data_IF_723036829692
#
_entry.id   IF_723036829692
#
_cell.length_a   1.000
_cell.length_b   1.000
_cell.length_c   1.000
_cell.angle_alpha   90.00
_cell.angle_beta   90.00
_cell.angle_gamma   90.00
#
_symmetry.space_group_name_H-M   'P 1'
#
loop_
_entity.id
_entity.type
_entity.pdbx_description
1 polymer ?
#
# COMPACT_ATOMS: atom_id res chain seq x y z
N UNK A 1 -52.08 90.57 24.45
CA UNK A 1 -52.64 89.80 23.83
C UNK A 1 -52.36 89.18 22.62
N UNK A 2 -51.72 87.97 22.36
CA UNK A 2 -51.60 87.16 21.40
C UNK A 2 -52.53 87.17 20.38
N UNK A 3 -52.02 87.76 18.70
CA UNK A 3 -52.92 87.34 17.86
C UNK A 3 -53.12 86.22 17.71
N UNK A 4 -54.58 85.74 17.69
CA UNK A 4 -55.35 84.43 17.05
C UNK A 4 -54.05 84.10 15.69
N UNK A 5 -53.95 84.74 14.87
CA UNK A 5 -53.66 84.34 13.77
C UNK A 5 -51.87 84.13 13.46
N UNK A 6 -51.07 84.60 14.47
CA UNK A 6 -49.67 83.90 14.97
C UNK A 6 -49.45 82.85 15.86
N UNK A 7 -50.56 82.77 16.56
CA UNK A 7 -50.84 81.31 17.48
C UNK A 7 -50.94 79.78 16.04
N UNK A 8 -52.34 80.54 15.39
CA UNK A 8 -52.27 79.69 14.54
C UNK A 8 -50.88 79.08 13.68
N UNK A 9 -50.51 80.50 13.19
CA UNK A 9 -49.07 79.84 12.16
C UNK A 9 -47.91 79.39 12.64
N UNK A 10 -47.71 79.33 13.98
CA UNK A 10 -47.04 78.87 14.96
C UNK A 10 -47.41 77.36 15.51
N UNK A 11 -48.20 76.53 15.37
CA UNK A 11 -49.06 75.39 15.40
C UNK A 11 -48.76 74.76 14.21
N UNK A 12 -49.08 75.42 12.99
CA UNK A 12 -48.58 74.86 11.75
C UNK A 12 -47.46 74.50 11.52
N UNK A 13 -46.23 75.54 11.20
CA UNK A 13 -45.04 75.53 11.46
C UNK A 13 -44.39 74.55 12.25
N UNK A 14 -45.26 73.81 13.66
CA UNK A 14 -44.57 72.83 14.53
C UNK A 14 -45.53 71.77 13.86
N UNK A 15 -46.37 71.61 13.21
CA UNK A 15 -46.98 70.04 13.26
C UNK A 15 -46.17 70.12 11.31
N UNK A 16 -46.31 70.57 10.73
CA UNK A 16 -45.25 70.49 9.39
C UNK A 16 -44.06 69.87 10.04
N UNK A 17 -42.87 70.58 10.98
CA UNK A 17 -41.81 69.99 11.61
C UNK A 17 -41.88 68.79 12.11
N UNK A 18 -42.83 68.09 12.87
CA UNK A 18 -43.25 66.76 12.98
C UNK A 18 -43.46 66.06 11.93
N UNK A 19 -43.95 66.07 11.04
CA UNK A 19 -44.36 65.63 10.29
C UNK A 19 -42.73 65.42 9.15
N UNK A 20 -42.11 66.40 8.77
CA UNK A 20 -41.23 66.05 8.26
C UNK A 20 -40.24 65.50 9.15
N UNK A 21 -40.05 65.51 10.45
CA UNK A 21 -39.20 64.40 11.00
C UNK A 21 -39.54 63.11 11.17
N UNK A 22 -40.99 62.82 11.39
CA UNK A 22 -41.62 61.51 11.06
C UNK A 22 -41.18 60.83 9.53
N UNK A 23 -41.33 61.51 8.76
CA UNK A 23 -40.56 60.89 7.41
C UNK A 23 -39.07 60.89 7.39
N UNK A 24 -38.25 61.73 7.36
CA UNK A 24 -37.09 61.48 7.90
C UNK A 24 -37.13 60.15 8.42
N UNK A 25 -37.63 60.19 9.94
CA UNK A 25 -36.91 59.27 10.58
C UNK A 25 -37.54 57.95 9.84
N UNK A 26 -38.64 57.64 9.50
CA UNK A 26 -39.26 56.70 8.73
C UNK A 26 -38.12 56.51 7.40
N UNK A 27 -37.60 57.31 6.48
CA UNK A 27 -36.84 56.99 5.44
C UNK A 27 -35.52 56.44 5.97
N UNK A 28 -35.25 56.85 8.02
CA UNK A 28 -33.71 56.10 7.69
C UNK A 28 -33.53 55.17 8.37
N UNK A 29 -34.87 54.82 9.22
CA UNK A 29 -34.97 53.16 9.15
C UNK A 29 -35.60 51.91 7.90
N UNK A 30 -36.16 52.89 7.23
CA UNK A 30 -36.17 51.42 5.51
C UNK A 30 -34.61 51.81 5.20
N UNK A 31 -34.03 52.95 5.30
CA UNK A 31 -32.66 52.57 5.26
C UNK A 31 -31.92 51.64 5.37
N UNK A 32 -31.85 51.65 7.02
CA UNK A 32 -31.12 50.43 8.19
C UNK A 32 -31.80 49.25 7.97
N UNK A 33 -33.31 48.89 7.29
CA UNK A 33 -33.96 47.95 7.12
C UNK A 33 -33.47 47.36 5.87
N UNK A 34 -33.48 47.85 4.97
CA UNK A 34 -32.16 47.84 3.52
C UNK A 34 -31.11 47.05 3.99
N UNK A 35 -30.72 46.67 4.99
CA UNK A 35 -29.56 45.80 5.20
C UNK A 35 -29.55 45.17 3.90
N UNK A 36 -28.31 45.13 3.11
CA UNK A 36 -27.60 44.49 2.05
C UNK A 36 -28.29 43.11 2.11
N UNK A 37 -29.10 42.72 1.34
CA UNK A 37 -29.72 41.14 1.35
C UNK A 37 -27.78 40.72 0.98
N UNK A 38 -27.84 39.87 2.15
CA UNK A 38 -26.30 39.07 1.96
C UNK A 38 -26.34 38.47 0.81
N UNK A 39 -25.78 38.81 -0.70
CA UNK A 39 -25.69 38.00 -1.68
C UNK A 39 -25.33 36.65 -1.32
N UNK A 40 -26.30 35.70 -1.41
CA UNK A 40 -25.85 34.55 -1.55
C UNK A 40 -25.03 34.30 -2.84
N UNK A 41 -23.36 34.57 -2.48
CA UNK A 41 -22.64 34.54 -2.89
C UNK A 41 -22.41 32.93 -3.44
N UNK A 42 -22.80 32.78 -4.73
CA UNK A 42 -23.54 31.21 -5.26
C UNK A 42 -21.86 30.78 -5.57
N UNK A 43 -21.54 30.31 -3.98
CA UNK A 43 -20.49 29.66 -4.01
C UNK A 43 -20.30 27.89 -4.83
N UNK A 44 -20.05 27.99 -5.86
CA UNK A 44 -20.06 26.48 -5.99
C UNK A 44 -19.45 26.00 -5.64
N UNK A 45 -20.65 24.54 -5.57
CA UNK A 45 -20.23 23.65 -3.99
C UNK A 45 -19.67 22.50 -5.41
N UNK A 46 -18.77 21.31 -4.19
CA UNK A 46 -18.43 20.56 -4.74
C UNK A 46 -18.28 19.02 -3.57
N UNK A 47 -18.83 18.22 -4.23
CA UNK A 47 -18.40 17.05 -2.88
C UNK A 47 -17.78 16.27 -2.77
N UNK A 48 -17.21 16.23 -1.53
CA UNK A 48 -16.51 15.63 -0.76
C UNK A 48 -16.69 14.16 -0.11
N UNK A 49 -15.98 13.28 0.21
CA UNK A 49 -16.05 12.21 0.63
C UNK A 49 -15.28 12.46 2.53
N UNK A 50 -15.92 12.86 3.88
CA UNK A 50 -15.51 12.74 5.00
C UNK A 50 -15.77 11.63 5.26
N UNK A 51 -15.49 11.32 6.64
CA UNK A 51 -14.75 9.96 7.30
C UNK A 51 -15.93 10.50 8.85
N UNK A 52 -16.60 9.85 9.36
CA UNK A 52 -17.73 9.87 9.79
C UNK A 52 -17.74 9.10 10.96
N UNK A 53 -16.65 8.86 11.46
CA UNK A 53 -15.71 8.38 13.08
C UNK A 53 -14.15 8.67 12.67
N UNK A 54 -13.64 8.99 13.80
CA UNK A 54 -11.84 8.65 13.77
C UNK A 54 -11.57 7.24 13.22
N UNK A 55 -10.66 6.98 12.51
CA UNK A 55 -9.94 5.70 11.94
C UNK A 55 -8.36 5.93 12.08
N UNK A 56 -7.81 4.99 12.35
CA UNK A 56 -6.96 4.78 12.68
C UNK A 56 -5.52 4.34 11.44
N UNK A 57 -4.58 4.40 11.30
CA UNK A 57 -3.50 4.26 10.59
C UNK A 57 -3.82 2.53 10.64
N UNK A 58 -4.00 1.85 9.29
CA UNK A 58 -4.05 0.69 8.83
C UNK A 58 -5.01 0.67 8.77
N UNK A 59 -6.21 0.88 9.03
CA UNK A 59 -7.93 1.02 9.22
C UNK A 59 -8.41 0.69 7.61
N UNK A 60 -9.04 -0.22 7.08
CA UNK A 60 -9.72 -0.99 6.25
C UNK A 60 -11.07 0.16 6.47
N UNK A 61 -11.20 1.39 5.01
CA UNK A 61 -12.19 1.98 5.42
C UNK A 61 -13.95 1.03 4.88
N UNK A 62 -14.69 1.31 5.53
CA UNK A 62 -15.90 0.67 5.20
C UNK A 62 -16.98 1.20 4.60
N UNK A 63 -18.09 0.80 4.03
CA UNK A 63 -19.37 1.67 3.75
C UNK A 63 -19.71 2.79 4.23
N UNK A 64 -19.40 2.66 5.73
CA UNK A 64 -20.37 3.06 7.15
C UNK A 64 -19.26 4.49 7.77
N UNK A 65 -17.68 4.27 7.22
CA UNK A 65 -17.28 4.62 7.81
C UNK A 65 -16.70 6.22 7.06
N UNK A 66 -17.35 6.62 6.12
CA UNK A 66 -17.56 7.79 5.09
C UNK A 66 -18.89 7.96 4.74
N UNK A 67 -19.01 9.35 4.15
CA UNK A 67 -20.01 10.34 4.04
C UNK A 67 -19.58 11.16 2.85
N UNK A 68 -20.32 11.57 1.88
CA UNK A 68 -20.68 12.60 0.99
C UNK A 68 -20.96 14.19 1.71
N UNK A 69 -20.23 14.92 2.08
CA UNK A 69 -20.44 16.32 2.60
C UNK A 69 -20.14 17.23 1.02
N UNK A 70 -21.27 18.41 1.03
CA UNK A 70 -20.95 19.62 0.21
C UNK A 70 -19.95 20.62 0.83
N UNK A 71 -19.02 20.61 0.14
CA UNK A 71 -18.16 21.94 0.81
C UNK A 71 -18.30 22.89 -0.54
N UNK A 72 -17.98 24.25 -0.59
CA UNK A 72 -17.57 24.96 -1.63
C UNK A 72 -15.90 25.13 -2.09
N UNK A 73 -16.30 25.02 -3.26
CA UNK A 73 -15.05 24.33 -4.34
C UNK A 73 -13.82 25.36 -3.92
N UNK A 74 -13.65 26.53 -2.74
CA UNK A 74 -12.19 26.96 -2.90
C UNK A 74 -11.57 26.60 -1.53
N UNK A 75 -12.42 25.87 -0.67
CA UNK A 75 -12.19 24.99 0.93
C UNK A 75 -11.69 23.18 0.34
N UNK A 76 -11.96 22.82 -0.88
CA UNK A 76 -11.84 21.77 -1.28
C UNK A 76 -10.44 21.58 -1.67
N UNK A 77 -9.41 20.42 -0.81
CA UNK A 77 -8.08 19.78 -1.41
C UNK A 77 -8.27 19.68 -2.94
N UNK A 78 -7.40 19.98 -3.90
CA UNK A 78 -7.77 19.16 -5.29
C UNK A 78 -7.24 17.88 -5.31
N UNK A 79 -6.70 17.58 -3.83
CA UNK A 79 -6.79 15.70 -3.96
C UNK A 79 -7.71 15.17 -3.16
N UNK A 80 -8.95 16.21 -2.69
CA UNK A 80 -10.09 15.26 -1.85
C UNK A 80 -10.98 14.45 -2.51
N UNK A 81 -11.18 13.31 -2.53
CA UNK A 81 -12.30 11.83 -3.13
C UNK A 81 -13.39 12.90 -3.10
N UNK A 82 -13.98 12.80 -3.91
CA UNK A 82 -15.05 12.88 -4.29
C UNK A 82 -16.05 12.23 -4.80
N UNK A 83 -15.74 10.43 -4.80
CA UNK A 83 -16.65 9.34 -4.71
C UNK A 83 -16.51 8.66 -3.31
N UNK A 84 -17.15 8.22 -2.97
CA UNK A 84 -17.23 6.99 -1.91
C UNK A 84 -17.00 5.68 -2.39
N UNK A 85 -16.77 5.12 -3.61
CA UNK A 85 -16.00 4.54 -4.54
C UNK A 85 -14.47 4.05 -4.63
N UNK A 86 -14.24 5.53 -4.38
CA UNK A 86 -12.71 5.55 -4.77
C UNK A 86 -12.31 5.61 -2.98
N UNK A 87 -12.75 5.56 -2.12
CA UNK A 87 -12.77 5.29 -0.72
C UNK A 87 -12.75 4.19 0.18
N UNK A 88 -13.68 3.50 -0.27
CA UNK A 88 -14.15 2.26 0.09
C UNK A 88 -13.39 0.73 0.04
N UNK A 89 -13.09 0.31 1.29
CA UNK A 89 -12.10 -0.82 1.11
C UNK A 89 -10.35 -0.42 0.53
N UNK A 90 -10.05 1.03 0.69
CA UNK A 90 -9.12 0.97 0.70
C UNK A 90 -8.44 1.41 2.21
N UNK A 91 -7.15 1.65 2.37
CA UNK A 91 -6.78 1.07 3.66
C UNK A 91 -6.01 2.80 3.95
N UNK A 92 -6.25 3.21 5.51
CA UNK A 92 -6.06 4.17 5.89
C UNK A 92 -4.52 4.22 6.55
N UNK A 93 -3.82 5.80 5.83
CA UNK A 93 -1.99 5.79 5.93
C UNK A 93 -1.44 6.88 6.53
N UNK A 94 -2.78 7.78 7.42
CA UNK A 94 -2.21 8.56 8.05
C UNK A 94 -3.76 8.66 9.17
N UNK A 95 -3.77 8.80 10.58
CA UNK A 95 -5.27 9.07 11.24
C UNK A 95 -5.85 9.81 10.99
N UNK A 96 -7.01 9.61 11.08
CA UNK A 96 -8.42 10.99 10.42
C UNK A 96 -9.46 10.84 11.42
N UNK A 97 -9.78 12.17 11.28
CA UNK A 97 -10.14 12.41 12.71
C UNK A 97 -11.99 12.33 12.02
N UNK A 98 -13.38 12.24 12.46
CA UNK A 98 -14.13 12.62 12.44
C UNK A 98 -14.62 14.15 11.75
N UNK A 99 -14.77 13.94 10.48
CA UNK A 99 -15.64 14.73 10.06
C UNK A 99 -14.50 15.68 8.58
N UNK A 100 -13.03 14.82 8.95
CA UNK A 100 -12.07 14.79 8.29
C UNK A 100 -12.27 14.85 6.68
N UNK A 101 -11.82 15.53 5.28
CA UNK A 101 -11.74 15.15 4.31
C UNK A 101 -10.97 13.99 3.78
N UNK A 102 -10.92 13.15 3.18
CA UNK A 102 -10.20 12.05 2.99
C UNK A 102 -9.82 12.37 1.68
N UNK A 103 -8.51 12.19 1.91
CA UNK A 103 -7.65 13.16 0.61
C UNK A 103 -6.51 11.42 -0.03
N UNK A 104 -6.55 11.77 -1.42
CA UNK A 104 -6.20 10.17 -2.26
C UNK A 104 -4.71 9.85 -1.37
N UNK A 105 -4.18 10.96 -0.89
CA UNK A 105 -2.37 10.39 -0.26
C UNK A 105 -2.38 9.79 0.87
N UNK A 106 -3.78 9.80 1.52
CA UNK A 106 -4.18 9.32 2.81
C UNK A 106 -4.64 8.26 2.81
N UNK A 107 -4.32 7.22 1.72
CA UNK A 107 -4.81 6.36 1.24
C UNK A 107 -3.69 4.82 0.51
N UNK A 108 -3.57 4.00 1.16
CA UNK A 108 -3.09 2.60 -0.02
C UNK A 108 -4.19 1.67 -0.62
N UNK A 109 -4.16 1.78 -1.80
CA UNK A 109 -4.64 1.12 -2.41
C UNK A 109 -4.48 -0.58 -2.24
N UNK A 110 -4.90 -1.64 -1.33
CA UNK A 110 -4.21 -2.95 -1.52
C UNK A 110 -4.35 -3.58 -2.63
N UNK A 111 -4.75 -2.76 -4.00
CA UNK A 111 -5.02 -3.53 -5.23
C UNK A 111 -3.76 -3.24 -6.01
N UNK A 112 -3.30 -1.98 -5.43
CA UNK A 112 -2.03 -1.26 -6.17
C UNK A 112 -0.56 -2.50 -6.04
N UNK A 113 -0.40 -2.87 -6.82
CA UNK A 113 0.95 -3.39 -7.43
C UNK A 113 2.22 -3.15 -7.38
N UNK A 114 2.86 -1.84 -7.19
CA UNK A 114 3.31 -1.00 -7.30
C UNK A 114 3.81 -0.04 -5.62
N UNK A 115 2.81 0.40 -4.79
CA UNK A 115 2.77 1.34 -4.28
C UNK A 115 2.19 0.84 -3.00
N UNK A 116 2.64 1.42 -1.69
CA UNK A 116 2.06 1.02 -0.25
C UNK A 116 1.87 -0.26 -0.07
N UNK A 117 2.87 -1.68 -0.65
CA UNK A 117 3.27 -2.86 -0.17
C UNK A 117 2.96 -3.08 1.24
N UNK A 118 3.89 -1.98 2.28
CA UNK A 118 3.60 -2.82 3.61
C UNK A 118 2.40 -2.38 4.20
N UNK A 119 1.45 -1.50 3.58
CA UNK A 119 0.12 -1.59 4.56
C UNK A 119 -0.75 -2.71 4.11
N UNK A 120 -0.22 -4.02 2.93
CA UNK A 120 -1.24 -4.67 2.88
C UNK A 120 -0.48 -6.16 3.15
N UNK A 121 0.74 -5.96 4.35
CA UNK A 121 1.29 -7.00 4.95
C UNK A 121 0.59 -7.27 6.39
N UNK A 122 0.60 -8.40 6.84
CA UNK A 122 0.07 -8.54 8.37
C UNK A 122 1.05 -8.57 8.96
N UNK A 123 0.60 -8.09 10.38
CA UNK A 123 1.68 -7.17 11.43
C UNK A 123 2.43 -8.61 11.84
N UNK A 124 2.39 -9.78 11.28
CA UNK A 124 3.84 -10.71 11.98
C UNK A 124 4.28 -11.29 10.92
N UNK A 125 4.14 -10.24 9.49
CA UNK A 125 5.05 -10.80 7.81
C UNK A 125 5.76 -9.55 7.72
N UNK A 126 7.07 -9.71 7.40
CA UNK A 126 7.68 -8.44 6.49
C UNK A 126 7.92 -9.29 4.77
N UNK A 127 8.21 -8.23 4.15
CA UNK A 127 8.61 -8.05 2.87
C UNK A 127 10.26 -8.25 2.49
N UNK A 128 10.62 -9.23 1.76
CA UNK A 128 11.97 -9.92 1.91
C UNK A 128 12.09 -9.87 0.43
N UNK A 129 12.79 -9.39 -0.58
CA UNK A 129 13.34 -9.93 -2.18
C UNK A 129 13.54 -10.68 -1.86
N UNK A 130 13.57 -11.67 -2.95
CA UNK A 130 14.26 -13.17 -3.48
C UNK A 130 14.65 -13.08 -4.66
N UNK A 131 15.71 -12.90 -5.63
CA UNK A 131 15.92 -12.93 -6.64
C UNK A 131 15.34 -13.70 -7.68
N UNK A 132 15.41 -13.66 -8.86
CA UNK A 132 14.82 -14.40 -10.00
C UNK A 132 15.78 -15.04 -10.86
N UNK A 133 16.54 -16.13 -10.25
CA UNK A 133 17.63 -16.77 -11.03
C UNK A 133 17.06 -18.06 -11.44
N UNK A 134 16.31 -18.93 -10.82
CA UNK A 134 15.97 -20.28 -11.28
C UNK A 134 15.18 -20.30 -12.78
N UNK A 135 15.43 -21.42 -13.50
CA UNK A 135 14.88 -22.15 -14.46
C UNK A 135 12.94 -21.08 -14.34
N UNK A 136 12.09 -21.04 -13.63
CA UNK A 136 10.81 -20.91 -13.50
C UNK A 136 10.61 -19.73 -13.62
N UNK A 137 11.17 -18.51 -12.83
CA UNK A 137 11.68 -16.86 -12.79
C UNK A 137 12.43 -17.00 -14.07
N UNK A 138 12.68 -17.47 -14.74
CA UNK A 138 13.48 -16.59 -16.34
C UNK A 138 12.12 -17.00 -17.21
N UNK A 139 11.30 -18.03 -16.95
CA UNK A 139 10.55 -18.24 -18.09
C UNK A 139 9.17 -17.72 -17.98
N UNK A 140 9.39 -16.90 -16.57
CA UNK A 140 7.83 -15.79 -16.03
C UNK A 140 6.93 -16.83 -15.76
N UNK A 141 7.11 -18.09 -15.33
CA UNK A 141 5.97 -18.80 -14.56
C UNK A 141 5.33 -18.97 -13.43
N UNK A 142 6.30 -18.31 -12.12
CA UNK A 142 5.78 -17.37 -11.12
C UNK A 142 5.46 -16.20 -11.54
N UNK A 143 4.05 -16.00 -10.66
CA UNK A 143 3.33 -14.73 -10.68
C UNK A 143 2.93 -14.38 -9.12
N UNK A 144 2.04 -13.40 -9.23
CA UNK A 144 1.66 -12.68 -8.21
C UNK A 144 0.87 -13.55 -7.84
N UNK A 145 0.93 -13.79 -6.49
CA UNK A 145 -0.37 -15.00 -5.43
C UNK A 145 0.08 -15.72 -5.58
N UNK A 146 0.79 -16.59 -6.26
CA UNK A 146 1.34 -17.69 -6.15
C UNK A 146 2.07 -18.46 -4.94
N UNK A 147 1.93 -19.66 -4.89
CA UNK A 147 2.61 -20.19 -3.29
C UNK A 147 3.47 -20.88 -3.89
N UNK A 148 4.59 -20.49 -3.26
CA UNK A 148 6.01 -21.71 -3.85
C UNK A 148 6.54 -21.66 -2.48
N UNK A 149 7.58 -22.84 -2.73
CA UNK A 149 8.35 -23.58 -1.74
C UNK A 149 10.02 -22.55 -2.39
N UNK A 150 10.35 -23.02 -0.76
CA UNK A 150 11.82 -22.19 -1.74
C UNK A 150 12.94 -23.70 -0.88
N UNK A 151 13.71 -24.67 -2.25
CA UNK A 151 14.40 -25.56 -2.12
C UNK A 151 16.39 -24.60 -1.74
N UNK A 152 17.05 -24.75 -0.89
CA UNK A 152 18.11 -24.24 -0.36
C UNK A 152 18.72 -25.44 -0.76
N UNK A 153 20.49 -25.47 -1.84
CA UNK A 153 21.28 -26.34 -2.20
C UNK A 153 22.69 -25.58 -1.08
N UNK A 154 23.09 -26.08 -0.08
CA UNK A 154 24.33 -24.98 0.01
C UNK A 154 25.46 -26.38 1.45
N UNK A 155 27.11 -25.75 1.19
CA UNK A 155 27.89 -26.62 1.43
C UNK A 155 28.01 -26.31 3.13
N UNK A 156 28.57 -26.90 3.71
CA UNK A 156 28.77 -26.79 5.21
C UNK A 156 29.73 -27.60 5.64
N UNK A 157 31.04 -27.19 6.45
CA UNK A 157 32.08 -28.27 7.01
C UNK A 157 31.51 -28.34 8.20
N UNK A 158 31.15 -29.71 8.11
CA UNK A 158 30.28 -31.05 9.08
C UNK A 158 31.61 -31.71 9.68
N UNK A 159 31.58 -31.51 11.07
CA UNK A 159 33.17 -32.54 12.18
C UNK A 159 31.92 -34.13 11.86
N UNK A 160 32.51 -35.13 11.98
CA UNK A 160 31.60 -36.43 11.71
C UNK A 160 31.69 -36.33 13.36
N UNK A 161 30.50 -36.68 13.73
CA UNK A 161 30.46 -37.20 15.46
C UNK A 161 30.09 -37.87 15.36
N UNK A 162 30.74 -39.44 15.48
CA UNK A 162 30.63 -40.58 15.46
C UNK A 162 31.68 -41.67 14.85
N UNK A 163 32.88 -41.65 15.27
CA UNK A 163 33.12 -43.07 15.91
C UNK A 163 34.99 -42.94 16.81
N UNK A 164 34.82 -43.09 17.53
CA UNK A 164 35.69 -42.80 18.70
C UNK A 164 36.11 -44.54 18.42
N UNK A 165 36.90 -44.67 17.53
CA UNK A 165 37.74 -45.52 17.39
C UNK A 165 38.46 -45.80 16.26
N UNK A 166 39.60 -45.13 16.04
CA UNK A 166 41.20 -45.26 16.06
C UNK A 166 41.96 -44.41 17.01
N UNK A 167 42.65 -45.65 17.54
CA UNK A 167 43.64 -45.73 18.51
C UNK A 167 44.88 -44.87 18.15
N UNK A 168 44.86 -43.77 17.26
CA UNK A 168 45.55 -42.72 16.74
C UNK A 168 45.09 -41.32 17.02
N UNK A 169 45.41 -40.56 18.15
CA UNK A 169 44.39 -39.29 18.05
C UNK A 169 44.98 -38.24 17.17
N UNK A 170 45.08 -38.59 16.16
CA UNK A 170 45.01 -37.51 14.64
C UNK A 170 43.20 -37.19 14.82
N UNK A 171 43.18 -35.28 14.82
CA UNK A 171 42.07 -34.46 14.73
C UNK A 171 41.65 -34.81 12.84
N UNK A 172 40.03 -35.53 12.99
CA UNK A 172 39.54 -35.40 11.45
C UNK A 172 39.41 -34.15 11.20
N UNK A 173 40.25 -33.80 9.98
CA UNK A 173 39.52 -32.60 9.07
C UNK A 173 38.25 -32.42 9.02
N UNK A 174 37.65 -31.11 9.30
CA UNK A 174 35.95 -31.08 9.15
C UNK A 174 36.12 -31.42 7.55
N UNK A 175 35.11 -32.17 6.92
CA UNK A 175 34.51 -32.63 5.73
C UNK A 175 33.61 -32.13 5.42
N UNK A 176 33.63 -31.10 4.09
CA UNK A 176 32.69 -30.81 3.55
C UNK A 176 31.47 -31.42 3.04
N UNK A 177 30.53 -31.18 3.60
CA UNK A 177 29.07 -31.68 3.14
C UNK A 177 28.06 -30.87 2.25
N UNK A 178 27.32 -31.11 0.93
CA UNK A 178 26.46 -30.57 0.21
C UNK A 178 24.95 -31.16 0.77
N UNK A 179 24.05 -30.47 1.41
CA UNK A 179 22.82 -30.18 2.09
C UNK A 179 21.61 -30.18 0.24
N UNK A 180 20.86 -30.56 0.25
CA UNK A 180 19.71 -29.43 -0.35
C UNK A 180 18.46 -30.03 0.43
N UNK A 181 17.66 -28.93 0.93
CA UNK A 181 16.60 -28.75 2.33
C UNK A 181 15.85 -27.96 1.46
N UNK A 182 14.57 -28.32 2.14
CA UNK A 182 13.05 -27.29 2.09
C UNK A 182 12.97 -26.38 2.86
N UNK A 183 14.11 -25.20 2.26
CA UNK A 183 14.42 -24.38 3.58
C UNK A 183 12.91 -23.33 3.62
N UNK A 184 11.79 -23.19 3.05
CA UNK A 184 11.02 -22.51 3.41
C UNK A 184 9.66 -22.94 2.59
N UNK A 185 8.67 -23.39 3.07
CA UNK A 185 7.13 -24.02 2.40
C UNK A 185 6.14 -23.08 2.70
N UNK A 186 5.50 -22.87 1.58
CA UNK A 186 3.49 -22.20 1.58
C UNK A 186 4.18 -20.23 1.98
N UNK A 187 4.67 -20.24 1.21
CA UNK A 187 5.76 -18.71 1.05
C UNK A 187 4.80 -17.76 -0.41
N UNK A 188 4.07 -16.99 0.14
CA UNK A 188 3.16 -16.49 -0.63
C UNK A 188 4.16 -15.47 -1.80
N UNK A 189 3.81 -15.35 -3.30
CA UNK A 189 4.25 -14.18 -3.98
C UNK A 189 3.32 -12.67 -4.25
N UNK A 190 4.06 -11.85 -2.76
CA UNK A 190 3.58 -10.80 -2.80
C UNK A 190 3.40 -10.07 -4.00
N UNK A 191 4.73 -9.33 -4.72
CA UNK A 191 4.87 -8.94 -5.88
C UNK A 191 5.88 -9.55 -6.85
N UNK A 192 6.20 -8.60 -7.80
CA UNK A 192 7.57 -8.87 -8.79
C UNK A 192 8.09 -7.47 -8.65
N UNK A 193 9.48 -7.70 -9.10
CA UNK A 193 10.28 -6.77 -9.49
C UNK A 193 10.39 -6.81 -10.58
N UNK A 194 10.13 -5.85 -12.06
CA UNK A 194 10.29 -6.05 -13.45
C UNK A 194 11.63 -5.34 -13.37
N UNK A 195 12.23 -5.57 -14.20
CA UNK A 195 13.13 -4.61 -15.21
C UNK A 195 12.85 -4.62 -16.53
N UNK A 196 12.68 -3.45 -16.93
CA UNK A 196 12.22 -3.08 -18.23
C UNK A 196 13.98 -3.27 -19.13
N UNK A 197 14.36 -4.20 -20.39
CA UNK A 197 14.91 -4.48 -21.07
C UNK A 197 14.78 -3.26 -22.80
N UNK A 198 15.43 -2.61 -22.20
CA UNK A 198 16.13 -1.10 -23.41
C UNK A 198 16.46 -2.11 -24.43
N UNK A 199 15.69 -2.34 -25.36
CA UNK A 199 16.64 -3.09 -27.04
C UNK A 199 17.29 -1.65 -26.96
N UNK A 200 18.58 -2.23 -27.45
CA UNK A 200 19.87 -1.66 -27.49
C UNK A 200 19.11 -0.94 -29.33
N UNK A 201 19.57 -0.04 -29.70
CA UNK A 201 19.17 0.77 -31.15
C UNK A 201 20.36 0.14 -31.94
N UNK A 202 20.82 -0.53 -31.87
CA UNK A 202 21.53 -1.11 -33.04
C UNK A 202 21.48 -2.53 -33.88
N UNK A 203 20.22 -2.43 -34.22
CA UNK A 203 20.21 -3.75 -35.03
C UNK A 203 18.98 -3.19 -36.32
N UNK A 204 19.55 -2.68 -37.11
CA UNK A 204 18.70 -2.22 -38.32
C UNK A 204 17.89 -3.64 -39.38
N UNK A 205 17.05 -3.96 -38.42
CA UNK A 205 15.49 -5.09 -39.03
C UNK A 205 14.46 -4.87 -39.03
N UNK A 206 13.62 -3.82 -39.79
CA UNK A 206 12.42 -4.35 -40.00
C UNK A 206 11.38 -4.29 -38.72
N UNK A 207 10.68 -2.88 -38.60
CA UNK A 207 9.29 -2.54 -38.01
C UNK A 207 8.43 -3.77 -38.45
N UNK A 208 8.45 -4.32 -36.87
CA UNK A 208 7.23 -4.99 -36.09
C UNK A 208 6.43 -3.90 -35.58
N UNK A 209 5.34 -3.70 -35.85
CA UNK A 209 4.65 -2.51 -34.82
C UNK A 209 4.06 -3.07 -33.71
N UNK A 210 4.44 -4.11 -33.28
CA UNK A 210 4.14 -4.53 -31.55
C UNK A 210 5.28 -4.48 -31.05
N UNK A 211 5.81 -2.92 -30.57
CA UNK A 211 6.62 -2.94 -29.79
C UNK A 211 6.54 -2.36 -28.24
N UNK A 212 5.99 -3.76 -27.41
CA UNK A 212 5.73 -4.28 -26.14
C UNK A 212 7.61 -4.35 -25.47
N UNK A 213 8.21 -3.12 -24.76
CA UNK A 213 9.64 -3.27 -23.91
C UNK A 213 9.61 -4.90 -23.58
N UNK A 214 10.24 -5.25 -23.51
CA UNK A 214 10.53 -6.74 -23.27
C UNK A 214 10.82 -6.24 -21.75
N UNK A 215 9.91 -6.82 -20.87
CA UNK A 215 10.23 -7.22 -19.26
C UNK A 215 10.45 -8.15 -18.95
N UNK A 216 11.42 -8.58 -17.93
CA UNK A 216 12.09 -9.86 -16.94
C UNK A 216 11.51 -9.61 -15.55
N UNK A 217 11.37 -10.50 -14.82
CA UNK A 217 11.55 -10.34 -13.30
C UNK A 217 12.61 -10.33 -13.14
N UNK A 218 13.26 -9.41 -12.01
CA UNK A 218 14.36 -9.66 -11.60
C UNK A 218 14.02 -9.94 -10.24
N UNK A 219 12.88 -9.94 -9.67
CA UNK A 219 13.07 -10.27 -7.98
C UNK A 219 11.33 -10.74 -7.71
N UNK A 220 11.47 -11.29 -6.80
CA UNK A 220 10.39 -11.38 -6.27
C UNK A 220 9.90 -10.70 -4.91
N UNK A 221 8.90 -10.12 -4.46
CA UNK A 221 8.85 -9.69 -2.96
C UNK A 221 8.18 -10.76 -2.41
N UNK A 222 8.42 -11.56 -1.21
CA UNK A 222 8.09 -12.38 -0.05
C UNK A 222 7.44 -12.30 0.74
N UNK A 223 5.78 -12.40 1.19
CA UNK A 223 5.40 -12.19 2.65
C UNK A 223 6.10 -13.31 3.36
N UNK A 224 6.67 -13.14 4.46
CA UNK A 224 7.52 -14.03 5.33
C UNK A 224 7.20 -13.89 6.60
N UNK A 225 7.18 -14.77 8.06
CA UNK A 225 7.21 -14.40 9.22
C UNK A 225 8.71 -14.06 9.30
N UNK A 226 9.59 -12.99 10.41
CA UNK A 226 10.42 -12.71 10.23
C UNK A 226 11.95 -13.65 10.81
N UNK A 227 11.54 -14.43 11.40
CA UNK A 227 12.17 -16.11 11.65
C UNK A 227 12.72 -16.80 10.20
N UNK A 228 11.61 -17.22 9.13
CA UNK A 228 12.05 -17.64 7.98
C UNK A 228 12.68 -16.18 6.99
N UNK A 229 12.05 -15.35 7.19
CA UNK A 229 12.97 -14.25 6.57
C UNK A 229 14.78 -14.15 7.21
N UNK A 230 15.15 -14.35 8.26
CA UNK A 230 16.26 -14.36 9.06
C UNK A 230 17.28 -15.69 8.44
N UNK A 231 16.42 -17.53 8.14
CA UNK A 231 17.19 -17.89 7.49
C UNK A 231 16.64 -17.87 6.45
N UNK A 232 16.53 -17.37 5.55
CA UNK A 232 16.77 -17.08 3.88
C UNK A 232 17.82 -16.02 4.20
N UNK A 233 17.66 -15.22 4.43
CA UNK A 233 19.11 -14.54 4.76
C UNK A 233 20.40 -14.72 5.18
N UNK A 234 20.16 -15.37 5.76
CA UNK A 234 21.45 -16.27 6.14
C UNK A 234 21.92 -17.33 5.30
N UNK A 235 21.18 -17.93 4.45
CA UNK A 235 20.67 -18.75 3.46
C UNK A 235 21.62 -18.45 2.14
N UNK A 236 20.94 -16.94 1.84
CA UNK A 236 21.57 -16.00 0.87
C UNK A 236 23.08 -15.38 0.80
N UNK A 237 23.57 -15.38 2.11
CA UNK A 237 24.60 -14.99 2.74
C UNK A 237 25.92 -15.72 2.63
N UNK A 238 25.17 -17.02 3.20
CA UNK A 238 26.40 -18.47 2.79
C UNK A 238 26.51 -19.04 1.30
N UNK A 239 25.96 -18.34 0.58
CA UNK A 239 26.31 -18.93 -1.00
C UNK A 239 25.35 -19.98 -1.19
N UNK A 240 24.08 -20.34 -0.84
CA UNK A 240 23.22 -20.71 -0.89
C UNK A 240 22.29 -21.17 -2.42
N UNK A 241 22.35 -22.15 -3.25
CA UNK A 241 21.83 -22.16 -4.83
C UNK A 241 20.41 -22.33 -4.46
N UNK A 242 19.53 -21.53 -4.95
CA UNK A 242 17.94 -21.45 -4.69
C UNK A 242 16.80 -21.98 -6.02
N UNK A 243 16.17 -22.92 -5.70
CA UNK A 243 15.11 -23.19 -6.40
C UNK A 243 13.65 -22.47 -5.96
N UNK A 244 13.01 -22.22 -6.98
CA UNK A 244 11.35 -22.15 -6.60
C UNK A 244 10.66 -23.35 -6.83
N UNK A 245 9.39 -23.55 -6.11
CA UNK A 245 8.83 -24.89 -6.44
C UNK A 245 7.35 -24.08 -7.04
N UNK A 246 6.87 -24.21 -7.37
CA UNK A 246 5.19 -23.95 -7.64
C UNK A 246 4.29 -24.78 -6.80
N UNK A 247 3.52 -24.28 -5.45
CA UNK A 247 2.72 -24.80 -4.87
C UNK A 247 0.96 -25.23 -5.75
N UNK A 248 0.09 -25.89 -5.56
CA UNK A 248 -0.87 -25.73 -5.86
C UNK A 248 -1.63 -25.01 -4.77
N UNK A 249 -1.82 -23.72 -5.18
CA UNK A 249 -2.54 -22.91 -3.92
C UNK A 249 -3.83 -23.20 -2.90
N UNK A 250 -4.12 -24.34 -3.03
CA UNK A 250 -5.09 -25.12 -2.29
C UNK A 250 -4.44 -25.76 -1.51
N UNK A 251 -3.13 -26.13 -1.04
CA UNK A 251 -2.53 -27.24 -0.98
C UNK A 251 -2.29 -26.72 0.81
N UNK A 252 -2.73 -27.29 2.15
CA UNK A 252 -2.62 -27.26 3.35
C UNK A 252 -1.79 -27.71 4.18
N UNK A 253 -0.91 -29.07 2.92
CA UNK A 253 -0.57 -29.69 3.60
C UNK A 253 1.06 -29.28 4.21
N UNK A 254 1.65 -29.40 5.34
CA UNK A 254 3.48 -29.09 5.42
C UNK A 254 3.98 -30.44 4.89
N UNK A 255 4.98 -30.18 3.99
CA UNK A 255 6.01 -31.66 4.06
C UNK A 255 6.99 -32.05 4.94
N UNK A 256 6.96 -33.04 5.45
CA UNK A 256 7.97 -33.49 6.35
C UNK A 256 9.10 -34.19 5.56
N UNK A 257 10.15 -33.32 5.02
CA UNK A 257 11.10 -33.93 4.21
C UNK A 257 12.41 -33.59 4.79
N UNK A 258 13.14 -34.94 4.78
CA UNK A 258 14.41 -35.13 5.43
C UNK A 258 15.57 -34.48 4.50
N UNK A 259 16.51 -33.51 4.73
CA UNK A 259 17.88 -32.92 3.83
C UNK A 259 18.20 -34.16 3.39
N UNK A 260 18.33 -33.53 1.92
CA UNK A 260 19.11 -34.69 0.72
C UNK A 260 20.25 -34.23 1.04
N UNK A 261 21.22 -35.28 0.82
CA UNK A 261 22.82 -35.39 1.07
C UNK A 261 23.04 -36.45 -0.15
N UNK A 262 24.58 -36.10 -0.02
CA UNK A 262 24.90 -37.17 -1.08
C UNK A 262 25.44 -38.85 -0.50
N UNK A 263 25.19 -38.72 0.62
CA UNK A 263 25.38 -39.81 1.37
C UNK A 263 23.28 -40.77 1.17
N UNK A 264 22.67 -39.79 1.24
CA UNK A 264 21.03 -40.21 1.21
C UNK A 264 21.13 -40.57 -0.32
N UNK A 265 21.39 -39.86 -1.30
CA UNK A 265 21.18 -40.51 -2.55
C UNK A 265 21.71 -41.52 -2.86
N UNK A 266 23.11 -42.40 -2.55
CA UNK A 266 23.40 -43.03 -2.95
C UNK A 266 22.87 -44.07 -2.12
N UNK A 267 22.21 -43.82 -0.69
CA UNK A 267 21.74 -45.16 -0.03
C UNK A 267 20.21 -45.46 -1.15
N UNK A 268 19.78 -44.12 -1.12
CA UNK A 268 18.46 -43.87 -1.67
C UNK A 268 17.92 -44.78 -3.24
N UNK A 269 19.55 -44.51 -4.18
CA UNK A 269 19.62 -45.21 -5.59
C UNK A 269 20.25 -46.41 -5.12
N UNK A 270 20.92 -46.74 -4.17
CA UNK A 270 21.97 -48.47 -4.33
C UNK A 270 22.87 -47.64 -5.25
N UNK A 271 23.86 -46.88 -5.01
CA UNK A 271 24.71 -46.55 -6.24
C UNK A 271 25.87 -47.18 -4.98
N UNK A 272 27.07 -47.66 -6.15
CA UNK A 272 27.89 -48.29 -5.54
C UNK A 272 29.18 -46.90 -6.49
N UNK A 273 29.95 -46.21 -5.12
CA UNK A 273 30.83 -45.72 -5.29
C UNK A 273 32.01 -46.24 -5.89
N UNK A 274 32.46 -46.28 -6.86
CA UNK A 274 33.93 -47.04 -7.00
C UNK A 274 35.02 -46.41 -6.60
N UNK A 275 36.12 -46.71 -6.28
CA UNK A 275 37.03 -45.97 -5.72
C UNK A 275 38.45 -44.93 -6.11
#
# INVERSE_FOLDING_TARGET
MLNKNKVVFIIIGGLILVAIGVFASFNLIQRFQAAPAVSEEYTVKTSVVVVTRDLALGDTIAGTDVELASVPVEIAPRTAIANLKEAVGKIIKTDLVQGEMVLSHNLADPTNKNKDLSFILSEDHVLMAFPAVDLMSREGIVQRGDIVDIFATFSQKVKTVGEITTTTGEPQEPEMRTFTVDSLQKVGVTALVLEVIDKDADTDIMQDEDNQAATRIRAYLLALNPRDALILKHLKDTGAIFDIVLRAPTSTVHFDLTPVTEEYIIEFYGLEILP
#
